data_IF_633109569993
#
_entry.id   IF_633109569993
#
_cell.length_a   1.000
_cell.length_b   1.000
_cell.length_c   1.000
_cell.angle_alpha   90.00
_cell.angle_beta   90.00
_cell.angle_gamma   90.00
#
_symmetry.space_group_name_H-M   'P 1'
#
loop_
_entity.id
_entity.type
_entity.pdbx_description
1 polymer ?
#
# COMPACT_ATOMS: atom_id res chain seq x y z
N UNK A 1 4.59 -15.66 -23.13
CA UNK A 1 4.65 -14.46 -22.03
C UNK A 1 5.49 -13.73 -21.63
N UNK A 2 5.69 -12.50 -22.72
CA UNK A 2 6.17 -11.43 -22.24
C UNK A 2 5.81 -10.19 -21.99
N UNK A 3 6.31 -9.48 -21.20
CA UNK A 3 5.88 -8.45 -20.39
C UNK A 3 5.93 -8.00 -18.57
N UNK A 4 6.57 -9.41 -18.10
CA UNK A 4 7.09 -8.99 -17.01
C UNK A 4 7.87 -7.99 -16.98
N UNK A 5 7.06 -6.45 -16.58
CA UNK A 5 7.77 -5.18 -16.33
C UNK A 5 9.15 -5.23 -15.41
N UNK A 6 10.34 -5.09 -15.38
CA UNK A 6 11.49 -5.00 -14.49
C UNK A 6 11.30 -4.40 -13.66
N UNK A 7 10.05 -3.84 -13.27
CA UNK A 7 9.71 -3.19 -11.77
C UNK A 7 10.07 -3.63 -10.52
N UNK A 8 10.93 -3.39 -9.57
CA UNK A 8 11.42 -3.41 -8.40
C UNK A 8 10.26 -3.27 -7.53
N UNK A 9 9.74 -3.91 -6.42
CA UNK A 9 9.07 -3.70 -5.81
C UNK A 9 9.89 -3.64 -3.90
N UNK A 10 9.26 -3.18 -3.28
CA UNK A 10 9.69 -2.62 -2.15
C UNK A 10 8.39 -3.76 -0.68
N UNK A 11 8.95 -4.10 -0.36
CA UNK A 11 8.48 -4.74 1.01
C UNK A 11 9.23 -4.20 2.43
N UNK A 12 7.76 -3.13 2.98
CA UNK A 12 7.92 -2.85 4.07
C UNK A 12 7.39 -3.14 5.43
N UNK A 13 8.35 -3.98 6.30
CA UNK A 13 8.05 -4.25 7.49
C UNK A 13 8.16 -3.06 8.60
N UNK A 14 6.88 -2.37 8.70
CA UNK A 14 6.60 -1.57 10.09
C UNK A 14 5.36 -1.28 10.73
N UNK A 15 5.44 -0.76 12.31
CA UNK A 15 4.63 -0.60 12.18
C UNK A 15 3.67 0.83 12.08
N UNK A 16 3.64 1.21 11.06
CA UNK A 16 2.98 1.99 10.65
C UNK A 16 1.83 2.58 11.35
N UNK A 17 1.77 3.78 11.89
CA UNK A 17 0.16 4.80 12.23
C UNK A 17 -0.09 4.78 10.69
N UNK A 18 -1.22 4.23 10.79
CA UNK A 18 -2.28 4.47 10.03
C UNK A 18 -3.34 5.72 10.31
N UNK A 19 -2.35 6.96 9.80
CA UNK A 19 -3.31 8.19 9.86
C UNK A 19 -4.73 7.64 9.34
N UNK A 20 -5.19 7.49 8.32
CA UNK A 20 -6.51 6.43 7.69
C UNK A 20 -7.26 6.31 8.84
N UNK A 21 -6.82 5.31 9.02
CA UNK A 21 -8.19 4.31 10.07
C UNK A 21 -8.61 4.98 11.66
N UNK A 22 -7.33 6.06 11.66
CA UNK A 22 -7.27 6.24 13.35
C UNK A 22 -8.47 7.39 12.93
N UNK A 23 -8.83 8.36 11.79
CA UNK A 23 -9.44 9.54 11.65
C UNK A 23 -10.59 9.07 10.86
N UNK A 24 -11.24 8.18 10.50
CA UNK A 24 -12.60 7.18 10.16
C UNK A 24 -13.23 7.24 12.19
N UNK A 25 -13.43 8.44 12.40
CA UNK A 25 -14.45 8.31 13.32
C UNK A 25 -15.67 7.02 13.43
N UNK A 26 -16.18 6.44 14.54
CA UNK A 26 -17.03 5.17 14.37
C UNK A 26 -18.10 5.15 13.80
N UNK A 27 -18.66 6.25 13.47
CA UNK A 27 -19.58 6.70 11.97
C UNK A 27 -19.19 6.97 10.59
N UNK A 28 -18.08 6.72 10.59
CA UNK A 28 -17.82 7.05 9.21
C UNK A 28 -17.87 8.37 8.60
N UNK A 29 -18.01 9.10 9.72
CA UNK A 29 -17.53 11.14 9.36
C UNK A 29 -16.52 11.34 8.91
N UNK A 30 -15.58 11.53 8.24
CA UNK A 30 -14.52 12.27 7.77
C UNK A 30 -14.02 13.07 9.06
N UNK A 31 -13.32 13.15 9.83
CA UNK A 31 -13.25 14.14 10.86
C UNK A 31 -12.31 14.94 10.10
N UNK A 32 -12.42 16.74 10.65
CA UNK A 32 -12.03 18.22 9.86
C UNK A 32 -10.26 17.55 9.46
N UNK A 33 -9.92 16.68 10.67
CA UNK A 33 -8.31 16.85 11.16
C UNK A 33 -7.82 16.28 10.22
N UNK A 34 -8.41 14.79 9.21
CA UNK A 34 -8.05 14.46 8.02
C UNK A 34 -8.21 15.42 6.74
N UNK A 35 -8.80 15.95 6.47
CA UNK A 35 -8.92 16.91 5.70
C UNK A 35 -7.38 17.46 5.60
N UNK A 36 -7.17 18.48 6.81
CA UNK A 36 -6.13 18.96 7.14
C UNK A 36 -5.06 19.13 6.88
N UNK A 37 -4.74 17.18 7.90
CA UNK A 37 -3.12 16.60 6.83
C UNK A 37 -3.51 15.87 5.23
N UNK A 38 -4.70 15.78 5.12
CA UNK A 38 -4.07 15.58 3.40
C UNK A 38 -3.74 16.69 2.14
N UNK A 39 -4.15 17.74 2.94
CA UNK A 39 -3.69 18.90 1.80
C UNK A 39 -2.77 19.50 2.40
N UNK A 40 -2.25 19.44 3.84
CA UNK A 40 -1.03 20.15 4.42
C UNK A 40 0.28 19.30 4.52
N UNK A 41 -0.16 18.06 4.58
CA UNK A 41 0.99 16.84 4.75
C UNK A 41 2.33 16.67 3.33
N UNK A 42 1.86 16.35 2.54
CA UNK A 42 2.46 16.76 1.07
C UNK A 42 2.94 18.18 0.85
N UNK A 43 1.85 19.21 1.31
CA UNK A 43 2.68 20.42 1.18
C UNK A 43 4.18 20.85 1.47
N UNK A 44 3.77 20.24 3.21
CA UNK A 44 4.47 20.49 4.25
C UNK A 44 6.38 19.38 4.31
N UNK A 45 5.99 18.40 3.22
CA UNK A 45 7.40 17.70 2.64
C UNK A 45 7.57 18.06 1.47
N UNK A 46 7.01 18.62 0.69
CA UNK A 46 7.40 19.42 -0.02
C UNK A 46 8.47 20.71 -0.09
N UNK A 47 7.26 21.41 1.22
CA UNK A 47 8.60 22.45 1.23
C UNK A 47 10.12 21.86 2.50
N UNK A 48 9.66 21.02 3.10
CA UNK A 48 10.80 20.38 3.89
C UNK A 48 11.83 19.90 2.84
N UNK A 49 11.85 18.91 2.01
CA UNK A 49 12.56 18.33 1.37
C UNK A 49 12.01 17.97 0.09
N UNK A 50 11.67 18.22 -1.38
CA UNK A 50 11.28 18.23 -2.47
C UNK A 50 11.58 16.58 -2.97
N UNK A 51 12.85 15.86 -2.12
CA UNK A 51 13.36 14.60 -2.73
C UNK A 51 13.11 13.40 -1.95
N UNK A 52 11.97 13.54 -0.02
CA UNK A 52 11.69 12.86 0.24
C UNK A 52 10.44 11.89 -0.78
N UNK A 53 10.72 10.75 -0.70
CA UNK A 53 9.73 9.92 -1.44
C UNK A 53 8.47 9.66 -0.44
N UNK A 54 7.98 10.45 -0.72
CA UNK A 54 6.41 10.04 -0.53
C UNK A 54 5.76 8.72 -0.40
N UNK A 55 5.87 7.75 0.65
CA UNK A 55 4.83 6.53 0.66
C UNK A 55 3.24 6.84 1.30
N UNK A 56 2.38 6.82 0.20
CA UNK A 56 1.31 6.60 0.44
C UNK A 56 0.30 5.38 0.40
N UNK A 57 -0.84 5.18 0.68
CA UNK A 57 -1.38 4.08 -0.20
C UNK A 57 -2.03 4.69 -1.26
N UNK A 58 -1.87 3.60 -1.76
CA UNK A 58 -2.42 3.21 -3.69
C UNK A 58 -4.23 3.57 -3.43
N UNK A 59 -4.54 4.66 -4.35
CA UNK A 59 -5.73 4.58 -4.65
C UNK A 59 -6.57 6.01 -3.59
N UNK A 60 -5.79 6.66 -2.51
CA UNK A 60 -5.79 6.91 -1.55
C UNK A 60 -5.71 8.88 -2.14
N UNK A 61 -6.67 9.49 -1.50
CA UNK A 61 -6.03 11.37 -1.68
C UNK A 61 -4.80 11.61 -1.11
N UNK A 62 -4.16 11.13 -0.26
CA UNK A 62 -2.94 11.29 -0.04
C UNK A 62 -2.18 10.82 -1.19
N UNK A 63 -2.34 10.20 -1.70
CA UNK A 63 -1.30 9.63 -3.69
C UNK A 63 -1.32 10.65 -4.24
N UNK A 64 -3.20 11.35 -4.81
CA UNK A 64 -3.22 12.53 -5.53
C UNK A 64 -3.02 13.59 -4.85
N UNK A 65 -3.37 14.14 -3.83
CA UNK A 65 -2.66 15.29 -2.97
C UNK A 65 -0.93 14.86 -3.36
N UNK A 66 -0.27 13.94 -3.38
CA UNK A 66 1.16 14.08 -3.77
C UNK A 66 1.78 14.15 -4.85
N UNK A 67 0.96 13.52 -6.09
CA UNK A 67 1.08 13.57 -7.08
C UNK A 67 0.43 15.23 -7.79
N UNK A 68 -0.29 15.65 -7.05
CA UNK A 68 -0.85 17.10 -7.52
C UNK A 68 0.26 18.10 -7.26
N UNK A 69 1.29 17.96 -5.97
CA UNK A 69 2.31 18.58 -5.65
C UNK A 69 3.40 17.90 -6.30
N UNK A 70 3.65 16.95 -7.37
CA UNK A 70 4.89 16.65 -8.21
C UNK A 70 5.65 16.02 -7.02
N UNK A 71 5.29 14.94 -5.72
CA UNK A 71 6.23 14.32 -5.39
C UNK A 71 6.86 13.22 -5.76
N UNK A 72 7.71 12.84 -5.21
CA UNK A 72 8.19 11.54 -5.59
C UNK A 72 7.56 10.39 -5.01
N UNK A 73 6.43 9.79 -5.37
CA UNK A 73 5.37 8.80 -4.41
C UNK A 73 6.09 7.30 -4.53
N UNK A 74 5.81 6.83 -3.86
CA UNK A 74 5.96 5.42 -4.11
C UNK A 74 4.62 4.89 -3.54
N UNK A 75 3.94 4.20 -4.05
CA UNK A 75 2.38 3.83 -4.04
C UNK A 75 2.36 2.34 -2.85
N UNK A 76 1.64 2.15 -1.65
CA UNK A 76 1.77 0.97 -1.22
C UNK A 76 0.51 0.60 -0.94
N UNK A 77 0.47 -0.85 -1.02
CA UNK A 77 -0.74 -1.74 -0.70
C UNK A 77 -0.40 -2.84 0.31
N UNK A 78 -1.53 -3.84 0.62
CA UNK A 78 -1.54 -4.23 1.80
C UNK A 78 -1.59 -5.56 1.61
N UNK A 79 -0.47 -6.22 1.94
CA UNK A 79 -0.45 -8.24 1.95
C UNK A 79 -1.44 -8.96 2.79
N UNK A 80 -1.93 -8.24 3.73
CA UNK A 80 -2.93 -8.98 4.91
C UNK A 80 -4.12 -8.27 4.82
N UNK A 81 -4.75 -7.13 4.13
CA UNK A 81 -6.31 -6.28 4.49
C UNK A 81 -6.51 -6.49 2.84
N UNK A 82 -7.95 -6.44 2.71
CA UNK A 82 -8.89 -6.32 2.09
C UNK A 82 -9.36 -4.46 1.74
N UNK A 83 -9.56 -4.53 0.42
CA UNK A 83 -10.85 -3.21 0.32
C UNK A 83 -11.95 -3.53 -0.21
N UNK A 84 -12.44 -1.88 0.52
CA UNK A 84 -13.37 -1.69 -0.10
C UNK A 84 -13.78 -1.19 -1.95
N UNK A 85 -14.74 -1.25 -2.23
CA UNK A 85 -14.97 -1.19 -3.89
C UNK A 85 -14.28 0.86 -4.38
N UNK A 86 -14.19 1.52 -3.19
CA UNK A 86 -14.04 2.61 -3.01
C UNK A 86 -11.97 3.29 -2.56
N UNK A 87 -11.74 1.65 -3.20
CA UNK A 87 -10.20 1.43 -2.65
C UNK A 87 -9.68 2.13 -1.33
N UNK A 88 -10.21 1.91 -0.30
CA UNK A 88 -10.45 2.42 1.12
C UNK A 88 -10.09 0.65 1.97
N UNK A 89 -9.32 0.84 2.57
CA UNK A 89 -9.13 -0.61 3.64
C UNK A 89 -10.42 -1.01 4.30
N UNK A 90 -11.09 -2.17 4.32
CA UNK A 90 -11.98 -3.00 4.73
C UNK A 90 -11.49 -2.77 6.09
N UNK A 91 -12.90 -1.89 7.41
CA UNK A 91 -12.85 -1.88 8.85
C UNK A 91 -12.24 -2.94 9.29
N UNK A 92 -11.71 -2.77 10.38
CA UNK A 92 -10.88 -3.90 11.07
C UNK A 92 -12.38 -4.47 11.92
N UNK A 93 -13.55 -3.63 12.28
CA UNK A 93 -14.24 -4.47 12.88
C UNK A 93 -15.53 -5.31 11.81
N UNK A 94 -15.34 -5.08 10.35
CA UNK A 94 -16.26 -5.76 9.82
C UNK A 94 -15.32 -7.24 9.41
N UNK A 95 -16.49 -8.01 8.93
CA UNK A 95 -15.45 -9.52 8.80
C UNK A 95 -15.02 -9.30 7.49
N UNK A 96 -14.09 -10.41 7.46
CA UNK A 96 -13.05 -10.55 6.28
C UNK A 96 -12.36 -8.97 6.45
N UNK A 97 -11.90 -8.08 7.23
CA UNK A 97 -11.37 -7.21 7.06
C UNK A 97 -9.58 -7.33 6.89
N UNK A 98 -9.49 -8.35 7.50
CA UNK A 98 -8.03 -8.88 7.41
C UNK A 98 -8.03 -10.57 6.86
N UNK A 99 -6.36 -10.09 5.72
CA UNK A 99 -6.48 -11.62 5.02
C UNK A 99 -5.41 -12.56 6.18
N UNK A 100 -5.82 -14.14 6.62
CA UNK A 100 -5.28 -14.67 7.58
C UNK A 100 -4.60 -15.79 6.95
N UNK A 101 -3.21 -16.44 7.02
CA UNK A 101 -2.09 -17.03 6.65
C UNK A 101 -1.31 -16.40 5.73
N UNK A 102 -0.29 -16.44 5.36
CA UNK A 102 1.11 -16.58 4.83
C UNK A 102 0.63 -17.17 3.08
N UNK A 103 0.12 -17.89 2.69
CA UNK A 103 -0.24 -17.95 1.84
C UNK A 103 -1.17 -17.89 0.96
N UNK A 104 -2.51 -17.48 1.51
CA UNK A 104 -3.76 -16.22 1.30
C UNK A 104 -2.84 -14.76 1.06
N UNK A 105 -2.46 -14.39 2.12
CA UNK A 105 -1.25 -12.97 1.88
C UNK A 105 -0.70 -12.85 0.69
N UNK A 106 0.33 -13.90 0.38
CA UNK A 106 1.20 -14.31 -0.72
C UNK A 106 0.42 -14.42 -2.01
N UNK A 107 -0.65 -14.66 -2.05
CA UNK A 107 -1.43 -15.30 -3.17
C UNK A 107 -2.54 -13.85 -3.45
N UNK A 108 -2.84 -13.02 -2.75
CA UNK A 108 -3.36 -12.15 -2.46
C UNK A 108 -2.60 -10.85 -3.16
N UNK A 109 -1.47 -10.78 -3.05
CA UNK A 109 -0.44 -9.77 -3.05
C UNK A 109 0.01 -10.35 -4.77
N UNK A 110 0.00 -11.58 -5.11
CA UNK A 110 0.73 -12.07 -6.29
C UNK A 110 -0.21 -11.44 -7.22
N UNK A 111 -1.76 -11.64 -6.61
CA UNK A 111 -3.13 -11.26 -8.01
C UNK A 111 -2.80 -10.08 -8.22
N UNK A 112 -2.43 -8.98 -7.28
CA UNK A 112 -2.53 -7.27 -7.18
C UNK A 112 -1.44 -6.82 -8.14
N UNK A 113 0.03 -7.83 -8.15
CA UNK A 113 0.98 -7.38 -8.76
C UNK A 113 0.79 -7.67 -10.17
N UNK A 114 0.05 -8.89 -10.51
CA UNK A 114 -0.12 -9.50 -12.33
C UNK A 114 -1.26 -8.88 -12.26
N UNK A 115 -2.45 -8.28 -12.01
CA UNK A 115 -3.08 -6.98 -12.75
C UNK A 115 -3.21 -5.75 -12.27
N UNK A 116 -1.96 -5.50 -11.70
CA UNK A 116 -1.75 -4.08 -11.92
C UNK A 116 -2.64 -3.02 -10.85
N UNK A 117 -3.76 -3.71 -9.66
CA UNK A 117 -4.51 -2.89 -9.39
C UNK A 117 -5.32 -4.22 -8.10
N UNK A 118 -5.60 -3.06 -7.40
CA UNK A 118 -6.43 -3.63 -5.98
C UNK A 118 -7.43 -4.29 -5.90
N UNK A 119 -7.32 -5.57 -5.38
CA UNK A 119 -8.16 -6.66 -4.83
C UNK A 119 -9.74 -6.21 -3.66
N UNK A 120 -10.26 -5.83 -4.64
CA UNK A 120 -11.33 -5.40 -3.58
C UNK A 120 -12.38 -6.79 -3.17
N UNK A 121 -12.71 -6.74 -2.05
CA UNK A 121 -13.55 -7.59 -1.22
C UNK A 121 -14.94 -8.30 -1.83
N UNK A 122 -15.04 -7.23 -2.86
CA UNK A 122 -16.40 -7.95 -3.68
C UNK A 122 -16.17 -8.25 -4.97
N UNK A 123 -14.72 -8.38 -5.53
CA UNK A 123 -14.16 -9.07 -6.66
C UNK A 123 -13.83 -8.07 -7.48
N UNK A 124 -14.28 -6.74 -7.15
CA UNK A 124 -13.92 -5.35 -7.88
C UNK A 124 -12.31 -4.88 -8.02
N UNK A 125 -11.70 -4.82 -9.67
CA UNK A 125 -10.35 -4.97 -9.21
C UNK A 125 -10.02 -3.18 -9.27
N UNK A 126 -9.60 -2.12 -8.99
CA UNK A 126 -9.13 -1.26 -9.11
C UNK A 126 -7.61 -0.93 -9.51
N UNK A 127 -7.40 -0.80 -10.79
CA UNK A 127 -5.85 0.23 -11.56
C UNK A 127 -5.25 0.60 -10.20
N UNK A 128 -4.19 0.41 -10.04
CA UNK A 128 -3.36 1.53 -9.59
C UNK A 128 -1.79 0.92 -9.57
N UNK A 129 -1.12 1.96 -9.87
CA UNK A 129 0.46 1.67 -9.17
C UNK A 129 0.65 0.78 -7.62
N UNK A 130 1.95 0.12 -7.79
CA UNK A 130 2.25 -0.47 -6.59
C UNK A 130 3.92 -0.40 -6.80
N UNK A 131 4.45 0.17 -5.73
CA UNK A 131 5.74 0.56 -5.25
C UNK A 131 6.17 -0.03 -3.95
N UNK A 132 4.99 -0.94 -3.02
CA UNK A 132 5.37 -1.29 -1.85
C UNK A 132 4.59 -2.07 -1.54
N UNK A 133 5.03 -3.09 -0.68
CA UNK A 133 3.75 -3.65 -0.17
C UNK A 133 4.25 -3.99 1.35
N UNK A 134 3.12 -3.04 2.03
CA UNK A 134 3.14 -3.34 3.64
C UNK A 134 2.90 -4.87 4.28
N UNK A 135 4.06 -5.32 5.45
CA UNK A 135 3.54 -6.57 5.98
C UNK A 135 3.09 -6.19 7.24
N UNK A 136 2.28 -6.04 8.26
CA UNK A 136 1.87 -5.82 9.44
C UNK A 136 3.01 -6.65 10.61
N UNK A 137 4.00 -5.99 11.31
CA UNK A 137 4.40 -6.64 12.39
C UNK A 137 3.96 -7.11 13.94
N UNK A 138 3.13 -6.69 14.17
CA UNK A 138 2.51 -6.43 15.36
C UNK A 138 1.86 -7.97 15.77
N UNK A 139 1.75 -8.99 14.35
CA UNK A 139 1.69 -10.30 14.69
C UNK A 139 2.98 -11.63 15.20
N UNK A 140 2.74 -12.35 15.50
CA UNK A 140 3.67 -13.56 16.36
C UNK A 140 4.34 -14.27 15.37
N UNK A 141 3.48 -13.78 13.88
CA UNK A 141 4.39 -14.90 12.87
C UNK A 141 4.78 -13.88 11.42
N UNK A 142 4.82 -12.47 11.93
CA UNK A 142 4.94 -11.30 11.12
C UNK A 142 6.56 -11.35 10.32
N UNK A 143 7.21 -12.12 11.04
CA UNK A 143 8.36 -12.52 10.40
C UNK A 143 8.36 -13.55 9.31
N UNK A 144 7.82 -14.85 9.80
CA UNK A 144 7.69 -16.17 8.95
C UNK A 144 7.06 -15.32 7.84
N UNK A 145 5.62 -14.25 8.08
CA UNK A 145 4.62 -14.00 6.72
C UNK A 145 5.75 -13.28 5.49
N UNK A 146 6.46 -12.49 6.62
CA UNK A 146 7.25 -11.49 5.38
C UNK A 146 8.32 -11.86 4.68
N UNK A 147 8.98 -13.38 4.87
CA UNK A 147 9.84 -14.25 4.74
C UNK A 147 9.27 -14.97 3.44
N UNK A 148 8.10 -15.31 3.70
CA UNK A 148 7.74 -16.17 2.90
C UNK A 148 7.12 -15.68 1.52
N UNK A 149 6.69 -14.49 1.82
CA UNK A 149 6.16 -13.49 0.87
C UNK A 149 7.44 -12.77 0.25
N UNK A 150 8.45 -12.56 0.99
CA UNK A 150 9.92 -12.30 -0.24
C UNK A 150 10.00 -13.83 -0.74
N UNK A 151 10.12 -14.71 -0.59
CA UNK A 151 10.45 -16.10 -1.39
C UNK A 151 9.51 -16.18 -2.43
N UNK A 152 8.35 -16.37 -2.15
CA UNK A 152 7.22 -16.21 -3.55
C UNK A 152 7.31 -15.20 -4.54
N UNK A 153 7.74 -14.28 -4.38
CA UNK A 153 7.82 -12.59 -4.91
C UNK A 153 8.99 -13.33 -6.03
N UNK A 154 9.97 -13.30 -5.26
CA UNK A 154 11.33 -13.72 -6.02
C UNK A 154 10.67 -15.44 -6.94
N UNK A 155 10.40 -16.12 -6.56
CA UNK A 155 10.22 -17.45 -7.44
C UNK A 155 9.21 -16.84 -8.84
N UNK A 156 8.44 -15.67 -8.33
CA UNK A 156 7.26 -15.27 -9.30
C UNK A 156 8.14 -14.49 -9.99
N UNK A 157 9.90 -14.10 -10.02
CA UNK A 157 10.66 -13.35 -11.13
C UNK A 157 10.45 -11.65 -10.73
N UNK A 158 9.80 -11.61 -9.40
CA UNK A 158 9.74 -10.05 -9.21
C UNK A 158 11.17 -9.81 -8.39
N UNK A 159 11.91 -8.37 -8.40
CA UNK A 159 12.83 -7.89 -7.98
C UNK A 159 12.86 -7.17 -6.91
N UNK A 160 12.89 -7.58 -6.02
CA UNK A 160 12.75 -6.47 -4.03
C UNK A 160 13.66 -5.42 -4.62
N UNK A 161 13.63 -4.52 -4.42
CA UNK A 161 14.51 -3.11 -4.59
C UNK A 161 14.14 -2.16 -3.27
N UNK A 162 15.15 -1.55 -2.98
CA UNK A 162 14.83 -0.04 -1.68
C UNK A 162 13.82 0.85 -3.04
N UNK A 163 13.34 1.62 -1.93
CA UNK A 163 12.18 2.58 -2.81
C UNK A 163 13.22 3.77 -3.57
N UNK A 164 14.52 4.24 -3.33
CA UNK A 164 15.38 4.77 -4.27
C UNK A 164 15.83 4.23 -5.42
N UNK A 165 15.79 3.21 -5.62
CA UNK A 165 16.29 2.34 -6.96
C UNK A 165 15.02 1.77 -7.65
N UNK A 166 13.90 2.45 -7.30
CA UNK A 166 12.82 2.65 -8.23
C UNK A 166 12.79 3.18 -9.40
N UNK A 167 12.66 3.24 -10.30
CA UNK A 167 13.22 3.45 -11.78
C UNK A 167 12.08 4.30 -11.76
N UNK A 168 10.94 4.31 -11.19
CA UNK A 168 9.54 5.04 -11.63
C UNK A 168 9.37 6.23 -11.10
N UNK A 169 10.34 6.06 -9.50
CA UNK A 169 10.39 7.02 -8.61
C UNK A 169 11.52 7.85 -8.09
N UNK A 170 12.42 7.84 -9.46
CA UNK A 170 13.52 8.39 -9.96
C UNK A 170 13.23 9.52 -11.17
#
# INVERSE_FOLDING_TARGET
>A
VSGINNYGININIGDYVHFGEKYLGEKGDLDMDYYVLRENLPKAIKQFDPNIIFLAHAQTEMEKAGRDLKLRIACEVFADRNYEDNGYLVARSKPNAMILGREESARHVLRMLENQALNCYSGKQIPCDIDSICVHGDEQTAVDNAQYLREVLIKNGFQLKSLDKLKKIN
#
